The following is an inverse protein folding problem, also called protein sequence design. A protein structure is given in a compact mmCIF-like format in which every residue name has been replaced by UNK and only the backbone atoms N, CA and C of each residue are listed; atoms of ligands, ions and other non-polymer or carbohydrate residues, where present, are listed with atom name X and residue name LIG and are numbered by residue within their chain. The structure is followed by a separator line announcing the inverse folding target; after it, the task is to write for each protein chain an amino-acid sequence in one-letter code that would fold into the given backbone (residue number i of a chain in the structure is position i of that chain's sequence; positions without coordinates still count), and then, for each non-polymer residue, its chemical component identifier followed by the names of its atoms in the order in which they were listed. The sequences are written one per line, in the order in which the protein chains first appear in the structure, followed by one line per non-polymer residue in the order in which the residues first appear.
data_IF_358556327943
#
_entry.id   IF_358556327943
#
_cell.length_a   1.000
_cell.length_b   1.000
_cell.length_c   1.000
_cell.angle_alpha   90.00
_cell.angle_beta   90.00
_cell.angle_gamma   90.00
#
_symmetry.space_group_name_H-M   'P 1'
#
loop_
_entity.id
_entity.type
_entity.pdbx_description
1 polymer ?
#
# COMPACT_ATOMS: atom_id res chain seq x y z
N UNK A 1 1.53 9.57 27.65
CA UNK A 1 1.76 10.29 29.02
C UNK A 1 2.40 10.42 29.44
N UNK A 2 2.88 11.60 29.79
CA UNK A 2 4.53 12.23 30.60
C UNK A 2 5.69 12.47 29.68
N UNK A 3 5.87 11.92 28.65
CA UNK A 3 7.17 12.49 27.94
C UNK A 3 6.15 14.17 26.95
N UNK A 4 5.42 13.58 26.59
CA UNK A 4 5.03 14.98 25.78
C UNK A 4 4.43 16.52 26.56
N UNK A 5 4.00 16.38 28.19
CA UNK A 5 3.88 16.83 28.65
C UNK A 5 4.87 17.66 29.35
N UNK A 6 6.27 16.93 29.28
CA UNK A 6 7.52 17.65 29.91
C UNK A 6 8.31 18.19 28.51
N UNK A 7 7.97 17.53 27.50
CA UNK A 7 8.11 18.48 26.05
C UNK A 7 7.41 19.78 25.82
N UNK A 8 6.28 19.94 26.40
CA UNK A 8 5.51 20.90 25.94
C UNK A 8 5.69 21.98 27.27
N UNK A 9 6.40 21.57 28.48
CA UNK A 9 6.53 22.72 29.36
C UNK A 9 8.11 23.09 29.04
N UNK A 10 9.22 22.21 27.92
CA UNK A 10 10.40 22.67 28.10
C UNK A 10 10.15 23.77 26.97
N UNK A 11 9.32 23.59 26.07
CA UNK A 11 9.09 24.32 24.85
C UNK A 11 8.60 25.19 24.52
N UNK A 12 7.83 26.65 26.26
CA UNK A 12 7.42 27.20 26.26
C UNK A 12 5.97 27.58 25.41
N UNK A 13 5.63 27.02 24.07
CA UNK A 13 4.84 27.36 23.10
C UNK A 13 5.23 27.53 22.01
N UNK A 14 6.67 27.60 21.87
CA UNK A 14 7.58 28.26 20.63
C UNK A 14 8.02 26.44 20.30
N UNK A 15 6.88 26.66 19.01
CA UNK A 15 6.98 25.27 17.70
C UNK A 15 8.68 25.43 17.13
N UNK A 16 9.01 24.44 17.96
CA UNK A 16 10.62 24.41 17.30
C UNK A 16 10.42 23.55 15.68
N UNK A 17 11.32 24.13 14.84
CA UNK A 17 11.14 22.90 13.54
C UNK A 17 11.54 22.15 13.63
N UNK A 18 12.31 21.64 14.56
CA UNK A 18 12.52 20.14 14.84
C UNK A 18 11.45 18.82 14.80
N UNK A 19 10.32 19.07 15.08
CA UNK A 19 8.86 17.86 15.10
C UNK A 19 7.87 18.65 14.14
N UNK A 20 8.11 18.75 12.84
CA UNK A 20 7.03 19.08 11.82
C UNK A 20 7.48 17.60 11.41
N UNK A 21 7.18 16.68 11.49
CA UNK A 21 6.87 15.39 10.73
C UNK A 21 6.66 15.55 8.92
N UNK A 22 7.66 15.26 8.30
CA UNK A 22 7.55 15.43 6.54
C UNK A 22 7.04 13.50 6.64
N UNK A 23 5.84 13.85 6.35
CA UNK A 23 5.34 12.51 5.27
C UNK A 23 5.78 12.21 4.21
N UNK A 24 6.74 13.02 3.63
CA UNK A 24 7.55 12.45 2.07
C UNK A 24 8.93 12.31 2.52
N UNK A 25 9.59 12.38 3.74
CA UNK A 25 10.66 11.47 4.71
C UNK A 25 10.48 10.44 4.79
N UNK A 26 9.24 10.52 5.61
CA UNK A 26 8.85 9.12 6.49
C UNK A 26 8.61 8.17 5.20
N UNK A 27 8.01 8.31 4.01
CA UNK A 27 7.82 7.23 2.54
C UNK A 27 8.84 7.39 1.94
N UNK A 28 9.64 8.15 1.68
CA UNK A 28 11.08 8.39 0.87
C UNK A 28 12.20 7.31 1.65
N UNK A 29 12.21 7.96 3.16
CA UNK A 29 13.80 7.22 3.95
C UNK A 29 13.01 6.46 4.48
N UNK A 30 11.39 6.54 5.50
CA UNK A 30 11.70 5.19 6.61
C UNK A 30 11.07 4.26 5.99
N UNK A 31 10.38 4.28 4.94
CA UNK A 31 9.24 3.33 4.35
C UNK A 31 10.24 2.14 3.79
N UNK A 32 10.91 2.72 3.07
CA UNK A 32 11.59 1.67 2.32
C UNK A 32 12.55 0.69 3.37
N UNK A 33 13.24 1.02 4.26
CA UNK A 33 13.66 0.00 4.95
C UNK A 33 13.17 -0.86 5.85
N UNK A 34 11.96 -0.09 6.51
CA UNK A 34 10.88 -1.02 7.21
C UNK A 34 10.58 -1.95 6.53
N UNK A 35 9.74 -1.88 5.07
CA UNK A 35 9.38 -2.71 4.14
C UNK A 35 10.60 -4.21 3.78
N UNK A 36 11.45 -3.13 3.77
CA UNK A 36 12.65 -4.37 3.45
C UNK A 36 13.13 -5.18 4.22
N UNK A 37 12.92 -4.59 5.74
CA UNK A 37 13.44 -5.94 6.87
C UNK A 37 11.75 -6.65 7.33
N UNK A 38 10.75 -5.68 6.81
CA UNK A 38 9.81 -6.66 7.21
C UNK A 38 9.82 -8.19 6.20
N UNK A 39 10.08 -7.66 4.94
CA UNK A 39 10.03 -8.93 3.65
C UNK A 39 11.49 -9.83 3.95
N UNK A 40 12.40 -8.92 4.35
CA UNK A 40 13.37 -10.30 4.83
C UNK A 40 13.13 -11.24 6.09
N UNK A 41 12.28 -10.66 6.97
CA UNK A 41 11.78 -11.28 8.49
C UNK A 41 10.82 -13.03 8.13
N UNK A 42 10.03 -12.60 6.85
CA UNK A 42 9.25 -13.35 6.45
C UNK A 42 9.14 -15.13 6.29
N UNK A 43 8.52 -15.96 6.88
CA UNK A 43 9.44 -17.50 6.98
C UNK A 43 8.05 -17.04 5.55
N UNK A 44 9.38 -17.61 4.15
CA UNK A 44 8.90 -17.82 3.01
C UNK A 44 8.20 -19.16 3.11
N UNK A 45 8.29 -20.16 3.87
CA UNK A 45 7.70 -21.50 3.41
C UNK A 45 6.09 -21.20 3.44
N UNK A 46 5.67 -20.71 4.27
CA UNK A 46 4.50 -19.79 5.18
C UNK A 46 3.43 -19.19 3.97
N UNK A 47 4.83 -18.23 3.78
CA UNK A 47 3.98 -17.19 2.61
C UNK A 47 3.69 -18.07 1.66
N UNK A 48 4.56 -18.42 0.91
CA UNK A 48 4.32 -19.57 -0.33
C UNK A 48 2.76 -20.44 -0.42
N UNK A 49 2.81 -20.83 1.20
CA UNK A 49 1.79 -21.81 1.03
C UNK A 49 0.65 -20.99 1.16
N UNK A 50 0.85 -19.74 1.44
CA UNK A 50 -0.79 -19.11 1.51
C UNK A 50 -1.25 -18.13 0.81
N UNK A 51 -0.18 -18.37 -0.25
CA UNK A 51 -0.06 -17.45 -1.43
C UNK A 51 -1.45 -16.34 -1.89
N UNK A 52 -2.23 -17.67 -2.15
CA UNK A 52 -3.29 -17.91 -2.87
C UNK A 52 -4.42 -16.61 -2.06
N UNK A 53 -4.75 -16.94 -0.56
CA UNK A 53 -4.87 -16.51 0.12
C UNK A 53 -4.32 -14.98 0.37
N UNK A 54 -3.20 -14.56 0.11
CA UNK A 54 -2.64 -13.12 0.04
C UNK A 54 -2.98 -12.54 -0.98
N UNK A 55 -3.18 -13.20 -2.25
CA UNK A 55 -3.49 -13.04 -3.72
C UNK A 55 -5.35 -12.32 -3.22
N UNK A 56 -5.81 -13.60 -2.50
CA UNK A 56 -7.31 -13.24 -2.48
C UNK A 56 -7.68 -12.02 -1.96
N UNK A 57 -6.80 -12.10 -0.69
CA UNK A 57 -7.20 -10.47 0.07
C UNK A 57 -6.72 -9.46 -0.41
N UNK A 58 -5.77 -9.20 -0.75
CA UNK A 58 -5.22 -8.01 -1.42
C UNK A 58 -5.65 -7.53 -2.66
N UNK A 59 -5.95 -8.64 -3.62
CA UNK A 59 -6.43 -8.21 -5.05
C UNK A 59 -8.06 -7.56 -4.71
N UNK A 60 -8.69 -9.17 -4.22
CA UNK A 60 -10.39 -8.77 -3.69
C UNK A 60 -11.00 -8.29 -3.12
N UNK A 61 -10.10 -8.02 -1.81
CA UNK A 61 -10.44 -7.09 -1.16
C UNK A 61 -10.64 -5.92 -1.27
N UNK A 62 -8.95 -5.53 -1.80
CA UNK A 62 -9.02 -3.71 -2.14
C UNK A 62 -10.41 -3.78 -3.03
N UNK A 63 -10.51 -4.21 -4.46
CA UNK A 63 -11.50 -4.07 -5.15
C UNK A 63 -13.26 -3.95 -4.38
N UNK A 64 -13.35 -5.19 -3.36
CA UNK A 64 -14.39 -4.53 -2.92
C UNK A 64 -14.07 -3.18 -1.76
N UNK A 65 -13.23 -3.05 -1.42
CA UNK A 65 -13.37 -1.71 -0.67
C UNK A 65 -13.10 -0.47 -1.55
N UNK A 66 -12.68 -0.39 -2.82
CA UNK A 66 -12.38 0.74 -3.21
C UNK A 66 -14.03 0.92 -3.87
N UNK A 67 -14.79 -0.24 -4.07
CA UNK A 67 -16.14 0.18 -4.54
C UNK A 67 -17.26 0.21 -3.29
N UNK A 68 -16.94 0.42 -2.51
CA UNK A 68 -17.81 -0.03 -1.07
C UNK A 68 -17.24 2.11 -0.92
N UNK A 69 -16.30 2.17 -0.75
CA UNK A 69 -15.71 3.57 -0.39
C UNK A 69 -16.14 4.70 -1.44
N UNK A 70 -15.80 4.23 -2.43
CA UNK A 70 -16.61 5.05 -4.07
C UNK A 70 -17.85 5.38 -3.87
N UNK A 71 -18.94 4.18 -3.47
CA UNK A 71 -20.32 4.46 -3.28
C UNK A 71 -20.83 5.02 -2.43
N UNK A 72 -20.20 5.18 -0.89
CA UNK A 72 -20.11 5.81 0.26
C UNK A 72 -19.69 7.15 -0.18
N UNK A 73 -18.67 7.21 -0.47
CA UNK A 73 -18.11 9.27 -1.32
C UNK A 73 -19.31 9.29 -1.87
N UNK A 74 -19.50 9.10 -2.60
CA UNK A 74 -20.93 9.52 -3.88
C UNK A 74 -22.33 9.78 -3.32
N UNK A 75 -22.47 9.03 -2.22
CA UNK A 75 -23.55 9.45 -1.40
C UNK A 75 -23.55 10.40 -0.39
N UNK A 76 -22.50 10.80 0.57
CA UNK A 76 -22.41 11.60 1.04
C UNK A 76 -21.99 13.08 0.18
N UNK A 77 -21.54 12.65 -0.87
CA UNK A 77 -21.00 14.52 -1.63
C UNK A 77 -22.26 14.31 -2.01
N UNK A 78 -22.86 13.83 -2.45
CA UNK A 78 -23.85 14.24 -3.22
C UNK A 78 -25.09 14.93 -2.29
N UNK A 79 -25.04 14.73 -0.38
CA UNK A 79 -25.66 14.79 0.30
C UNK A 79 -25.43 16.34 0.64
N UNK A 80 -24.34 16.54 0.71
CA UNK A 80 -23.80 17.83 1.42
C UNK A 80 -23.18 18.67 -0.06
N UNK A 81 -23.74 18.84 -0.93
CA UNK A 81 -23.55 19.58 -2.49
C UNK A 81 -22.09 19.76 -2.24
N UNK A 82 -21.04 18.95 -2.30
CA UNK A 82 -19.31 19.07 -2.40
C UNK A 82 -19.61 18.96 -3.97
N UNK A 83 -19.25 19.53 -4.57
CA UNK A 83 -19.01 20.08 -6.30
C UNK A 83 -19.25 19.61 -7.23
N UNK A 84 -19.25 19.46 -8.61
CA UNK A 84 -19.28 18.71 -9.58
C UNK A 84 -18.36 17.55 -9.56
N UNK A 85 -18.61 16.72 -9.18
CA UNK A 85 -17.67 15.32 -9.36
C UNK A 85 -18.14 14.15 -10.49
N UNK A 86 -17.31 14.25 -11.15
CA UNK A 86 -17.79 12.88 -12.26
C UNK A 86 -17.39 11.62 -11.51
N UNK A 87 -18.21 10.25 -12.40
CA UNK A 87 -18.08 9.26 -11.75
C UNK A 87 -16.36 8.72 -11.36
N UNK A 88 -15.88 9.13 -12.48
CA UNK A 88 -13.98 8.96 -12.05
C UNK A 88 -13.72 9.41 -11.10
N UNK A 89 -13.91 10.52 -10.37
CA UNK A 89 -13.12 11.04 -8.86
C UNK A 89 -13.99 10.63 -8.18
N UNK A 90 -14.92 10.30 -8.18
CA UNK A 90 -15.51 9.03 -7.32
C UNK A 90 -14.84 7.48 -6.92
N UNK A 91 -14.77 7.14 -8.02
CA UNK A 91 -14.07 5.63 -8.53
C UNK A 91 -12.29 6.01 -7.99
N UNK A 92 -11.77 7.14 -8.30
CA UNK A 92 -10.54 7.35 -7.80
C UNK A 92 -10.13 7.68 -6.78
N UNK A 93 -11.24 8.14 -5.72
CA UNK A 93 -11.22 8.49 -4.27
C UNK A 93 -11.42 6.90 -3.84
N UNK A 94 -12.01 6.35 -4.63
CA UNK A 94 -12.49 4.70 -3.53
C UNK A 94 -11.10 4.34 -3.70
N UNK A 95 -10.25 4.05 -5.23
CA UNK A 95 -9.22 3.36 -5.06
C UNK A 95 -7.78 3.82 -4.06
N UNK A 96 -7.72 5.10 -4.22
CA UNK A 96 -6.76 5.79 -3.26
C UNK A 96 -6.92 5.35 -1.90
N UNK A 97 -8.57 5.48 -1.47
CA UNK A 97 -8.67 4.94 0.31
C UNK A 97 -8.51 3.36 0.33
N UNK A 98 -8.50 2.68 -0.73
CA UNK A 98 -9.17 1.12 -0.84
C UNK A 98 -7.39 0.24 -0.23
N UNK A 99 -6.78 1.21 -0.65
CA UNK A 99 -4.92 1.07 -0.09
C UNK A 99 -4.83 1.06 1.99
N UNK A 100 -4.18 0.08 1.93
CA UNK A 100 -4.48 -0.11 3.42
C UNK A 100 -2.39 -0.29 4.26
N UNK A 101 -2.71 0.46 4.86
CA UNK A 101 -1.43 0.68 5.94
C UNK A 101 -1.06 -0.53 6.30
N UNK A 102 -0.01 -1.65 5.90
CA UNK A 102 0.12 -3.14 7.03
C UNK A 102 1.32 -2.98 7.83
N UNK A 103 2.14 -1.53 7.77
CA UNK A 103 3.48 -1.24 8.22
C UNK A 103 2.67 -1.10 10.03
N UNK A 104 1.84 -0.79 10.09
CA UNK A 104 1.87 0.07 11.45
C UNK A 104 1.42 -1.61 12.59
N UNK A 105 0.60 -2.35 11.45
CA UNK A 105 0.09 -3.40 12.03
C UNK A 105 1.48 -4.71 11.87
N UNK A 106 2.31 -4.58 11.46
CA UNK A 106 3.53 -5.26 11.19
C UNK A 106 4.59 -5.05 12.26
N UNK A 107 4.47 -3.82 12.77
CA UNK A 107 4.75 -3.42 13.99
C UNK A 107 4.97 -3.67 15.32
N UNK A 108 3.69 -4.36 15.26
CA UNK A 108 2.88 -4.69 16.47
C UNK A 108 3.06 -6.47 16.65
N UNK A 109 3.11 -7.10 14.90
CA UNK A 109 2.82 -8.55 14.82
C UNK A 109 4.63 -9.11 15.68
N UNK A 110 4.71 -10.01 16.23
CA UNK A 110 5.67 -10.76 16.75
C UNK A 110 5.65 -12.03 15.35
N UNK A 111 6.56 -11.99 14.65
CA UNK A 111 6.74 -12.98 13.57
C UNK A 111 6.69 -14.54 14.06
N UNK A 112 7.80 -14.79 15.45
CA UNK A 112 7.87 -16.01 15.96
C UNK A 112 6.80 -16.62 16.69
N UNK A 113 5.63 -15.66 17.17
CA UNK A 113 5.02 -16.08 17.38
C UNK A 113 3.82 -16.17 16.72
N UNK A 114 3.72 -15.52 15.75
CA UNK A 114 2.59 -15.67 14.74
C UNK A 114 2.70 -15.44 12.93
N UNK A 115 3.75 -16.42 13.04
CA UNK A 115 4.39 -16.51 11.50
C UNK A 115 3.30 -16.38 10.31
N UNK A 116 2.18 -17.08 10.80
CA UNK A 116 0.98 -17.10 9.78
C UNK A 116 0.16 -15.55 9.49
N UNK A 117 -0.07 -15.14 10.68
CA UNK A 117 -0.80 -13.98 10.10
C UNK A 117 0.31 -12.68 10.16
N UNK A 118 1.77 -12.60 10.26
CA UNK A 118 2.47 -11.61 9.81
C UNK A 118 2.95 -11.70 8.33
N UNK A 119 3.04 -13.18 7.86
CA UNK A 119 3.10 -13.47 6.25
C UNK A 119 1.35 -13.18 5.86
N UNK A 120 0.84 -12.96 5.98
CA UNK A 120 -0.69 -12.73 5.61
C UNK A 120 -1.06 -10.81 5.88
N UNK A 121 -0.95 -10.47 6.65
CA UNK A 121 -0.85 -9.20 6.67
C UNK A 121 0.29 -8.15 5.98
N UNK A 122 1.28 -8.63 5.95
CA UNK A 122 2.62 -8.19 5.23
C UNK A 122 2.43 -8.94 3.45
N UNK A 123 1.93 -9.51 3.28
CA UNK A 123 2.05 -10.04 2.03
C UNK A 123 0.48 -9.46 0.93
N UNK A 124 -0.67 -9.48 1.62
CA UNK A 124 -2.13 -8.56 1.60
C UNK A 124 -1.69 -7.04 1.49
N UNK A 125 -1.01 -6.37 2.31
CA UNK A 125 -0.94 -5.00 2.02
C UNK A 125 -0.26 -4.39 0.33
N UNK A 126 1.41 -5.47 0.47
CA UNK A 126 1.85 -5.35 -0.91
C UNK A 126 1.09 -6.00 -2.33
N UNK A 127 0.18 -6.30 -2.02
CA UNK A 127 -1.08 -6.72 -3.16
C UNK A 127 -1.68 -5.69 -3.18
N UNK A 128 -2.17 -5.12 -1.92
CA UNK A 128 -3.28 -4.35 -1.94
C UNK A 128 -2.77 -2.84 -2.43
N UNK A 129 -1.63 -2.64 -2.43
CA UNK A 129 -1.18 -1.34 -2.77
C UNK A 129 -0.63 -1.08 -4.35
N UNK A 130 -0.44 -2.46 -4.57
CA UNK A 130 0.04 -2.90 -5.93
C UNK A 130 -1.23 -2.88 -7.00
N UNK A 131 -2.51 -3.06 -6.27
CA UNK A 131 -3.69 -3.28 -7.01
C UNK A 131 -4.57 -1.90 -6.51
N UNK A 132 -4.62 -1.03 -5.96
CA UNK A 132 -5.21 0.20 -5.86
C UNK A 132 -4.49 1.20 -6.99
N UNK A 133 -3.14 1.15 -6.95
CA UNK A 133 -2.54 2.04 -8.05
C UNK A 133 -2.76 1.54 -9.66
N UNK A 134 -3.07 0.23 -9.47
CA UNK A 134 -3.72 -0.16 -10.84
C UNK A 134 -5.05 0.20 -11.47
N UNK A 135 -5.79 0.06 -10.03
CA UNK A 135 -7.22 0.25 -10.40
C UNK A 135 -7.37 2.19 -10.51
N UNK A 136 -6.61 2.66 -10.06
CA UNK A 136 -5.97 4.14 -10.01
C UNK A 136 -5.82 4.74 -11.80
N UNK A 137 -5.05 3.56 -12.25
CA UNK A 137 -4.55 3.91 -13.63
C UNK A 137 -5.40 3.54 -14.16
N UNK A 138 -6.42 2.46 -14.15
CA UNK A 138 -7.55 2.17 -15.07
C UNK A 138 -8.69 3.06 -15.12
N UNK A 139 -9.00 3.62 -14.05
CA UNK A 139 -10.07 4.76 -13.71
C UNK A 139 -9.37 5.94 -14.42
N UNK A 140 -8.19 6.32 -14.37
CA UNK A 140 -7.95 7.59 -15.29
C UNK A 140 -7.55 7.40 -16.43
N UNK A 141 -7.31 6.00 -17.29
CA UNK A 141 -7.03 5.66 -18.61
C UNK A 141 -8.42 5.07 -19.54
N UNK A 142 -9.52 5.00 -18.90
CA UNK A 142 -10.94 4.66 -19.23
C UNK A 142 -11.94 5.83 -19.10
N UNK A 143 -12.24 5.91 -20.71
CA UNK A 143 -13.55 6.51 -20.63
C UNK A 143 -14.63 5.77 -19.78
N UNK A 144 -15.21 6.20 -18.81
CA UNK A 144 -15.93 5.43 -17.78
C UNK A 144 -17.40 5.11 -18.71
N UNK A 145 -17.27 5.54 -19.86
CA UNK A 145 -19.21 5.99 -20.83
C UNK A 145 -19.40 4.63 -21.27
N UNK A 146 -18.24 3.65 -21.43
CA UNK A 146 -18.26 2.58 -22.12
C UNK A 146 -17.67 1.36 -21.20
N UNK A 147 -18.04 0.78 -20.63
CA UNK A 147 -17.95 -0.76 -19.78
C UNK A 147 -17.66 -1.36 -20.64
N UNK A 148 -16.55 -2.03 -21.07
CA UNK A 148 -16.08 -2.49 -22.21
C UNK A 148 -14.83 -3.85 -21.32
N UNK A 149 -15.84 -5.22 -21.86
CA UNK A 149 -15.01 -6.59 -21.20
C UNK A 149 -13.35 -6.35 -21.50
N UNK A 150 -12.54 -5.29 -22.64
CA UNK A 150 -11.35 -5.01 -23.24
C UNK A 150 -11.08 -4.42 -21.77
N UNK A 151 -11.33 -4.32 -20.54
CA UNK A 151 -10.69 -2.62 -19.61
C UNK A 151 -10.69 -3.78 -18.64
N UNK A 152 -11.41 -4.74 -18.40
CA UNK A 152 -10.63 -5.72 -17.19
C UNK A 152 -9.60 -6.41 -17.88
N UNK A 153 -9.33 -7.03 -18.92
CA UNK A 153 -8.00 -7.60 -19.88
C UNK A 153 -7.25 -6.47 -19.78
N UNK A 154 -7.00 -4.98 -19.95
CA UNK A 154 -5.84 -4.22 -19.91
C UNK A 154 -5.33 -4.21 -18.51
N UNK A 155 -6.59 -4.02 -17.78
CA UNK A 155 -6.48 -3.78 -16.40
C UNK A 155 -5.42 -5.09 -15.65
N UNK A 156 -5.85 -6.19 -15.86
CA UNK A 156 -5.22 -7.52 -15.52
C UNK A 156 -3.47 -7.30 -16.14
N UNK A 157 -3.33 -6.54 -17.65
CA UNK A 157 -2.54 -6.63 -18.17
C UNK A 157 -1.36 -5.26 -17.87
N UNK A 158 -1.92 -4.44 -17.59
CA UNK A 158 -1.01 -3.34 -16.55
C UNK A 158 -0.84 -3.75 -15.35
N UNK A 159 -1.53 -4.49 -14.67
CA UNK A 159 -1.19 -4.87 -12.60
C UNK A 159 -0.21 -6.07 -13.58
N UNK A 160 -0.03 -7.10 -14.20
CA UNK A 160 1.10 -8.19 -14.54
C UNK A 160 2.44 -7.62 -15.18
N UNK A 161 2.30 -6.20 -15.79
CA UNK A 161 3.32 -5.73 -16.34
C UNK A 161 4.79 -5.29 -15.22
N UNK A 162 3.30 -4.33 -14.29
CA UNK A 162 4.16 -3.71 -13.02
C UNK A 162 4.22 -4.66 -11.95
N UNK A 163 3.57 -5.79 -12.25
CA UNK A 163 4.04 -6.57 -11.02
C UNK A 163 5.49 -7.41 -11.92
N UNK A 164 5.19 -8.00 -12.75
CA UNK A 164 6.68 -9.01 -13.06
C UNK A 164 7.94 -7.51 -13.49
N UNK A 165 7.57 -5.91 -14.14
CA UNK A 165 8.50 -5.56 -13.85
C UNK A 165 9.74 -5.22 -12.92
N UNK A 166 8.59 -4.79 -11.40
CA UNK A 166 8.64 -4.90 -10.06
C UNK A 166 9.57 -5.73 -9.49
N UNK A 167 9.19 -7.32 -9.95
CA UNK A 167 10.00 -8.19 -9.24
C UNK A 167 11.24 -8.41 -9.91
N UNK A 168 11.23 -8.03 -11.60
CA UNK A 168 12.65 -8.66 -12.41
C UNK A 168 13.24 -7.51 -11.85
N UNK A 169 13.01 -6.06 -11.31
CA UNK A 169 13.74 -4.89 -11.04
C UNK A 169 14.19 -5.52 -9.65
N UNK A 170 13.32 -5.77 -8.60
CA UNK A 170 13.49 -6.45 -7.45
C UNK A 170 14.37 -7.32 -7.14
N UNK A 171 14.86 -8.80 -7.98
CA UNK A 171 15.38 -9.55 -8.23
C UNK A 171 16.84 -9.40 -8.78
N UNK A 172 17.23 -8.09 -9.99
CA UNK A 172 18.50 -8.47 -10.53
C UNK A 172 19.08 -7.10 -9.16
N UNK A 173 18.02 -6.22 -8.19
CA UNK A 173 19.01 -5.63 -7.38
C UNK A 173 19.61 -6.09 -6.41
N UNK A 174 18.81 -7.18 -5.91
CA UNK A 174 18.95 -8.19 -4.58
C UNK A 174 20.37 -9.18 -4.99
N UNK A 175 20.30 -9.62 -6.60
CA UNK A 175 21.55 -10.65 -7.08
C UNK A 175 22.82 -9.22 -7.09
N UNK A 176 22.96 -7.96 -7.81
CA UNK A 176 23.64 -7.28 -7.38
C UNK A 176 24.50 -7.00 -6.07
N UNK A 177 23.34 -6.62 -5.37
CA UNK A 177 23.27 -6.67 -3.99
C UNK A 177 24.58 -7.78 -3.10
N UNK A 178 23.99 -8.97 -3.63
CA UNK A 178 24.82 -10.32 -3.05
C UNK A 178 25.67 -10.03 -3.71
N UNK A 179 26.45 -10.07 -4.68
CA UNK A 179 27.46 -10.40 -5.58
C UNK A 179 28.50 -9.53 -5.40
N UNK A 180 28.13 -8.00 -5.17
CA UNK A 180 28.91 -6.53 -4.12
C UNK A 180 29.32 -7.45 -2.76
N UNK A 181 28.62 -7.86 -1.94
CA UNK A 181 28.94 -8.49 -0.68
C UNK A 181 29.27 -9.56 -0.90
N UNK A 182 29.57 -10.66 -1.74
CA UNK A 182 30.22 -11.84 -1.57
C UNK A 182 31.58 -11.19 -2.05
N UNK A 183 31.97 -10.22 -2.71
CA UNK A 183 33.08 -9.64 -3.81
C UNK A 183 33.92 -8.92 -2.18
N UNK A 184 33.11 -8.44 -1.52
CA UNK A 184 33.95 -7.50 -0.26
C UNK A 184 34.37 -8.18 1.11
N UNK A 185 33.19 -8.85 1.49
CA UNK A 185 33.80 -9.96 2.19
C UNK A 185 34.75 -10.83 2.04
#
# INVERSE_FOLDING_TARGET
GLPGVVILLISKGESSPLLVFSEDLFFIYLLPPIIFNAGFQVKKKQFFRNFVTIMLFGAIGTIISCTIISLGVTQIFKKLDIGPFDLGDYLAIGAIFAATDSVCTLQVLNQDETPLLYSLVFGEGVVNDATSVVVFNAIQSFDLTHLNHQAAFQFLGDFMYLFLLSTLLGVATSLISAYVIKKIG
#
